data_IF_149671722620
#
_entry.id   IF_149671722620
#
_cell.length_a   1.000
_cell.length_b   1.000
_cell.length_c   1.000
_cell.angle_alpha   90.00
_cell.angle_beta   90.00
_cell.angle_gamma   90.00
#
_symmetry.space_group_name_H-M   'P 1'
#
loop_
_entity.id
_entity.type
_entity.pdbx_description
1 polymer ?
#
# COMPACT_ATOMS: atom_id res chain seq x y z
N UNK A 1 -10.46 5.83 -18.77
CA UNK A 1 -10.99 4.90 -18.17
C UNK A 1 -10.10 4.18 -17.16
N UNK A 2 -10.77 3.58 -16.16
CA UNK A 2 -9.66 3.02 -15.01
C UNK A 2 -10.15 2.09 -14.69
N UNK A 3 -8.99 1.22 -14.33
CA UNK A 3 -9.05 -0.66 -14.57
C UNK A 3 -8.89 -0.39 -12.74
N UNK A 4 -9.80 -1.20 -11.94
CA UNK A 4 -9.80 -1.26 -10.57
C UNK A 4 -8.34 -2.79 -10.63
N UNK A 5 -7.24 -2.06 -9.87
CA UNK A 5 -6.22 -3.44 -9.18
C UNK A 5 -6.58 -4.60 -8.40
N UNK A 6 -8.04 -3.86 -7.10
CA UNK A 6 -8.68 -3.94 -6.65
C UNK A 6 -9.99 -3.37 -6.70
N UNK A 7 -11.00 -3.93 -6.01
CA UNK A 7 -11.22 -5.43 -5.55
C UNK A 7 -11.10 -6.31 -6.80
N UNK A 8 -11.18 -7.90 -6.46
CA UNK A 8 -11.72 -8.23 -5.04
C UNK A 8 -10.25 -7.99 -4.14
N UNK A 9 -10.37 -7.58 -2.87
CA UNK A 9 -9.30 -7.86 -1.79
C UNK A 9 -9.43 -8.75 -1.44
N UNK A 10 -8.55 -9.26 -1.67
CA UNK A 10 -8.66 -11.00 -0.92
C UNK A 10 -7.25 -10.82 0.19
N UNK A 11 -7.59 -10.84 1.12
CA UNK A 11 -6.67 -10.28 2.50
C UNK A 11 -5.76 -11.49 2.65
N UNK A 12 -5.59 -12.93 2.36
CA UNK A 12 -5.02 -13.77 2.67
C UNK A 12 -3.68 -13.62 1.25
N UNK A 13 -4.20 -12.49 0.31
CA UNK A 13 -2.41 -12.09 -0.46
C UNK A 13 -1.99 -10.79 0.09
N UNK A 14 -2.36 -10.34 1.26
CA UNK A 14 -1.87 -9.19 2.04
C UNK A 14 -1.06 -10.14 3.12
N UNK A 15 0.00 -9.13 3.66
CA UNK A 15 0.74 -9.75 5.03
C UNK A 15 1.27 -8.40 5.55
N UNK A 16 1.23 -8.10 6.95
CA UNK A 16 1.97 -7.12 7.96
C UNK A 16 3.50 -6.87 7.60
N UNK A 17 4.33 -5.74 7.43
CA UNK A 17 5.29 -5.63 7.72
C UNK A 17 5.40 -4.61 8.33
N UNK A 18 6.17 -4.69 9.64
CA UNK A 18 6.20 -4.22 10.93
C UNK A 18 7.90 -4.70 11.40
N UNK A 19 8.26 -3.33 12.64
CA UNK A 19 9.43 -3.34 13.05
C UNK A 19 9.26 -4.49 14.43
N UNK A 20 8.77 -5.36 14.71
CA UNK A 20 8.04 -6.37 15.89
C UNK A 20 9.71 -7.07 15.58
N UNK A 21 9.68 -7.55 14.87
CA UNK A 21 11.24 -8.52 14.29
C UNK A 21 12.60 -7.61 15.16
N UNK A 22 12.58 -6.46 15.19
CA UNK A 22 13.50 -5.46 15.49
C UNK A 22 13.39 -5.27 16.85
N UNK A 23 12.27 -5.72 17.68
CA UNK A 23 11.85 -5.27 18.92
C UNK A 23 10.89 -3.84 18.74
N UNK A 24 10.46 -2.96 18.03
CA UNK A 24 9.82 -2.21 17.60
C UNK A 24 8.13 -2.50 18.39
N UNK A 25 7.18 -1.77 18.37
CA UNK A 25 6.02 -1.59 18.49
C UNK A 25 5.47 -1.67 17.22
N UNK A 26 5.46 -1.13 15.94
CA UNK A 26 4.78 -0.64 15.64
C UNK A 26 3.62 -1.36 14.61
N UNK A 27 2.39 -1.37 14.78
CA UNK A 27 1.38 -2.46 13.87
C UNK A 27 0.60 -2.07 13.02
N UNK A 28 0.21 -2.63 11.95
CA UNK A 28 -0.52 -2.41 10.83
C UNK A 28 -1.55 -3.12 10.72
N UNK A 29 -3.05 -2.79 10.48
CA UNK A 29 -3.71 -4.22 9.87
C UNK A 29 -4.69 -3.60 8.85
N UNK A 30 -4.75 -4.21 7.54
CA UNK A 30 -5.91 -4.17 6.82
C UNK A 30 -6.95 -4.70 7.05
N UNK A 31 -8.83 -3.94 6.93
CA UNK A 31 -9.64 -4.54 7.42
C UNK A 31 -10.60 -4.18 6.17
N UNK A 32 -11.58 -5.14 5.78
CA UNK A 32 -12.49 -4.53 4.46
C UNK A 32 -13.66 -3.51 5.14
N UNK A 33 -13.42 -2.95 3.98
CA UNK A 33 -14.85 -1.62 4.27
C UNK A 33 -16.41 -2.06 4.24
N UNK A 34 -16.69 -2.53 2.52
CA UNK A 34 -17.87 -3.41 2.69
C UNK A 34 -17.77 -4.24 1.10
N UNK A 35 -18.11 -5.17 1.03
CA UNK A 35 -17.73 -6.19 0.26
C UNK A 35 -17.28 -5.95 -1.24
N UNK A 36 -16.18 -6.45 -1.24
CA UNK A 36 -15.19 -5.53 -2.43
C UNK A 36 -14.57 -3.88 -2.46
N UNK A 37 -15.45 -2.91 -2.22
CA UNK A 37 -15.20 -1.81 -2.46
C UNK A 37 -13.91 -1.14 -2.13
N UNK A 38 -13.34 -1.68 -0.80
CA UNK A 38 -12.12 -1.41 -0.99
C UNK A 38 -11.83 -1.71 0.88
N UNK A 39 -10.74 -1.52 1.33
CA UNK A 39 -10.26 -1.31 2.44
C UNK A 39 -9.80 -0.36 3.47
N UNK A 40 -9.90 -0.39 4.66
CA UNK A 40 -9.51 0.25 5.95
C UNK A 40 -8.26 -0.12 6.07
N UNK A 41 -7.02 1.17 6.20
CA UNK A 41 -5.56 0.80 6.97
C UNK A 41 -5.74 1.72 8.05
N UNK A 42 -5.27 0.46 9.47
CA UNK A 42 -4.93 1.50 10.62
C UNK A 42 -3.76 0.33 11.04
N UNK A 43 -3.39 1.85 12.45
CA UNK A 43 -2.37 1.08 13.22
C UNK A 43 -1.35 1.93 13.95
N UNK A 44 -0.71 0.98 14.65
CA UNK A 44 0.04 2.18 15.21
C UNK A 44 1.74 2.25 15.30
N UNK A 45 1.98 3.99 14.82
CA UNK A 45 3.45 4.12 14.52
C UNK A 45 4.14 3.98 15.80
N UNK A 46 5.12 3.63 16.52
CA UNK A 46 6.05 4.15 17.25
C UNK A 46 7.30 4.06 17.02
N UNK A 47 7.65 5.54 16.78
CA UNK A 47 8.86 6.05 16.68
C UNK A 47 10.11 6.23 17.27
N UNK A 48 9.29 6.04 18.60
CA UNK A 48 10.28 6.14 19.50
C UNK A 48 11.41 5.35 20.25
N UNK A 49 10.72 3.76 19.24
CA UNK A 49 11.52 2.59 19.28
C UNK A 49 12.62 2.80 18.01
N UNK A 50 13.60 1.72 18.55
CA UNK A 50 14.69 1.67 17.98
C UNK A 50 15.85 2.90 17.29
N UNK A 51 15.85 4.12 18.21
CA UNK A 51 16.43 5.01 17.81
C UNK A 51 15.66 6.18 16.89
N UNK A 52 14.48 6.37 16.67
CA UNK A 52 13.59 7.18 16.00
C UNK A 52 13.67 6.45 14.88
N UNK A 53 13.41 4.85 14.45
CA UNK A 53 13.08 4.48 13.46
C UNK A 53 11.82 3.28 13.78
N UNK A 54 11.18 3.72 13.16
CA UNK A 54 9.57 3.05 13.31
C UNK A 54 9.27 2.48 12.01
N UNK A 55 8.57 1.57 11.49
CA UNK A 55 7.76 1.51 10.37
C UNK A 55 6.59 0.22 10.90
N UNK A 56 5.51 0.73 10.09
CA UNK A 56 4.20 -0.33 10.00
C UNK A 56 3.83 0.20 8.34
N UNK A 57 3.23 -1.54 7.70
CA UNK A 57 2.70 -1.26 6.60
C UNK A 57 2.27 -2.35 6.17
N UNK A 58 1.63 -2.85 4.91
CA UNK A 58 0.86 -3.66 4.39
C UNK A 58 1.62 -3.89 3.04
N UNK A 59 1.70 -5.22 2.69
CA UNK A 59 2.33 -5.75 1.71
C UNK A 59 1.52 -6.70 1.08
N UNK A 60 0.95 -6.50 -0.59
CA UNK A 60 0.86 -7.36 -1.27
C UNK A 60 1.63 -8.55 -0.98
N UNK A 61 1.64 -9.54 -0.86
CA UNK A 61 2.43 -11.19 -1.73
C UNK A 61 2.51 -11.59 -3.32
N UNK A 62 4.38 -11.26 -3.52
CA UNK A 62 4.76 -11.77 -4.99
C UNK A 62 3.63 -12.77 -5.12
N UNK A 63 2.62 -12.79 -6.03
CA UNK A 63 1.97 -14.19 -6.29
C UNK A 63 2.55 -14.48 -8.16
N UNK A 64 2.00 -15.71 -8.59
CA UNK A 64 2.40 -16.04 -10.02
C UNK A 64 1.20 -14.99 -11.15
N UNK A 65 0.27 -14.10 -10.35
CA UNK A 65 -0.65 -13.20 -11.12
C UNK A 65 0.41 -11.61 -10.93
N UNK A 66 1.11 -11.62 -11.29
CA UNK A 66 1.91 -9.99 -11.49
C UNK A 66 0.72 -8.86 -12.05
N UNK A 67 0.55 -8.24 -11.04
CA UNK A 67 0.34 -6.89 -11.85
C UNK A 67 1.23 -6.46 -13.16
N UNK A 68 0.54 -6.41 -13.98
CA UNK A 68 1.37 -6.17 -15.54
C UNK A 68 0.81 -4.69 -15.94
N UNK A 69 1.50 -3.45 -15.60
CA UNK A 69 0.83 -2.38 -16.28
C UNK A 69 2.14 -1.93 -17.15
N UNK A 70 1.75 -2.36 -18.50
CA UNK A 70 2.49 -1.65 -19.36
C UNK A 70 2.18 0.04 -20.09
N UNK A 71 3.54 0.38 -19.62
CA UNK A 71 3.10 1.84 -20.50
C UNK A 71 2.25 2.35 -21.50
N UNK A 72 2.35 1.49 -22.59
CA UNK A 72 1.37 2.31 -23.68
C UNK A 72 0.24 1.91 -23.49
N UNK A 73 -0.11 1.25 -22.45
CA UNK A 73 -1.84 0.70 -22.06
C UNK A 73 -2.39 1.96 -20.63
N UNK A 74 -1.16 2.24 -19.97
CA UNK A 74 -1.49 2.67 -18.42
C UNK A 74 -0.99 4.32 -18.68
N UNK A 75 -1.35 4.83 -17.94
CA UNK A 75 -0.70 6.33 -17.67
C UNK A 75 -0.61 6.76 -16.02
N UNK A 76 -0.49 5.63 -15.43
CA UNK A 76 -0.40 5.96 -14.15
C UNK A 76 -1.29 5.07 -12.89
N UNK A 77 -0.81 4.45 -11.65
CA UNK A 77 -1.48 4.74 -10.85
C UNK A 77 -2.30 5.77 -10.03
N UNK A 78 -3.66 5.54 -9.83
CA UNK A 78 -4.25 6.51 -8.64
C UNK A 78 -5.21 5.76 -7.76
N UNK A 79 -3.93 6.34 -6.13
CA UNK A 79 -4.29 5.95 -4.86
C UNK A 79 -5.93 7.17 -4.48
N UNK A 80 -7.16 6.10 -4.48
CA UNK A 80 -8.31 7.02 -3.55
C UNK A 80 -8.36 7.27 -2.19
N UNK A 81 -8.19 8.21 -1.68
CA UNK A 81 -8.38 8.06 0.07
C UNK A 81 -9.80 8.66 0.11
N UNK A 82 -10.41 8.24 1.01
CA UNK A 82 -11.90 8.53 1.27
C UNK A 82 -11.93 8.77 2.92
N UNK A 83 -12.46 9.92 3.17
CA UNK A 83 -12.62 10.89 5.03
C UNK A 83 -13.68 9.93 5.24
N UNK A 84 -13.16 9.81 6.72
CA UNK A 84 -13.33 8.59 7.66
C UNK A 84 -14.21 9.62 8.63
N UNK A 85 -15.50 9.61 9.62
CA UNK A 85 -15.95 10.06 10.25
C UNK A 85 -14.90 10.24 11.45
N UNK A 86 -13.75 9.58 11.88
CA UNK A 86 -13.00 9.76 13.23
C UNK A 86 -11.81 10.67 12.72
N UNK A 87 -11.39 11.68 13.45
CA UNK A 87 -10.56 12.45 13.68
C UNK A 87 -9.10 11.51 14.01
N UNK A 88 -8.05 11.48 13.36
CA UNK A 88 -6.97 10.51 14.09
C UNK A 88 -5.75 11.91 14.03
N UNK A 89 -5.20 11.51 15.16
CA UNK A 89 -4.31 12.67 15.55
C UNK A 89 -2.70 12.82 15.13
N UNK A 90 -2.44 11.56 14.35
CA UNK A 90 -1.40 11.26 13.37
C UNK A 90 -0.93 9.91 12.83
N UNK A 91 -0.46 9.10 12.37
CA UNK A 91 0.08 9.85 11.01
C UNK A 91 -0.83 10.20 9.65
N UNK A 92 -0.26 11.35 8.98
CA UNK A 92 -0.97 11.74 7.93
C UNK A 92 -0.31 11.65 6.27
N UNK A 93 0.80 10.92 6.82
CA UNK A 93 1.76 11.13 5.06
C UNK A 93 1.96 9.39 5.35
N UNK A 94 1.68 9.10 4.20
CA UNK A 94 1.88 7.44 3.39
C UNK A 94 2.45 7.60 2.30
N UNK A 95 3.22 6.45 2.37
CA UNK A 95 4.14 5.84 1.21
C UNK A 95 3.13 4.90 0.79
N UNK A 96 2.90 4.77 -1.02
CA UNK A 96 3.31 3.63 -1.80
C UNK A 96 4.22 3.36 -2.40
N UNK A 97 4.43 1.83 -2.18
CA UNK A 97 6.07 1.24 -2.78
C UNK A 97 5.39 -0.38 -3.73
N UNK A 98 5.86 0.18 -4.94
CA UNK A 98 6.13 -0.66 -6.04
C UNK A 98 7.40 -1.51 -5.91
N UNK A 99 7.38 -2.47 -5.84
CA UNK A 99 8.47 -3.47 -6.00
C UNK A 99 8.10 -4.53 -7.30
N UNK A 100 9.29 -4.39 -8.28
CA UNK A 100 9.10 -5.12 -9.28
C UNK A 100 9.79 -6.80 -9.41
N UNK A 101 10.21 -6.80 -8.06
CA UNK A 101 10.78 -8.33 -8.04
C UNK A 101 10.19 -8.85 -6.71
N UNK A 102 10.28 -10.15 -6.45
CA UNK A 102 10.25 -11.27 -5.84
C UNK A 102 10.75 -11.06 -4.37
N UNK A 103 10.58 -10.92 -3.15
CA UNK A 103 11.37 -11.00 -1.65
C UNK A 103 12.25 -12.09 -1.68
N UNK A 104 13.50 -11.27 -1.51
CA UNK A 104 14.65 -12.75 -0.96
C UNK A 104 14.65 -11.93 0.57
N UNK A 105 15.45 -13.56 1.28
CA UNK A 105 15.46 -13.46 2.63
C UNK A 105 16.92 -13.72 2.89
N UNK A 106 17.71 -13.41 3.61
CA UNK A 106 18.78 -13.24 4.06
C UNK A 106 19.08 -14.78 4.96
N UNK A 107 20.54 -15.17 5.70
CA UNK A 107 20.22 -16.34 6.60
C UNK A 107 19.83 -16.02 7.77
N UNK A 108 19.63 -14.73 8.08
CA UNK A 108 19.30 -14.17 9.56
C UNK A 108 17.58 -13.66 9.31
N UNK A 109 16.91 -14.26 8.80
CA UNK A 109 15.18 -13.80 8.31
C UNK A 109 15.11 -12.52 8.06
N UNK A 110 16.35 -11.25 7.61
CA UNK A 110 15.84 -9.81 7.18
C UNK A 110 15.65 -10.23 5.69
N UNK A 111 14.84 -9.12 5.12
CA UNK A 111 14.35 -8.99 3.79
C UNK A 111 15.58 -8.25 2.80
N UNK A 112 15.68 -8.80 1.76
CA UNK A 112 17.27 -8.03 1.37
C UNK A 112 16.41 -6.86 0.88
N UNK A 113 17.97 -5.84 0.20
CA UNK A 113 17.49 -4.64 0.09
C UNK A 113 17.14 -4.69 -2.05
N UNK A 114 16.49 -4.24 -2.71
CA UNK A 114 15.94 -4.22 -3.76
C UNK A 114 15.58 -2.56 -4.15
N UNK A 115 15.46 -2.47 -5.44
CA UNK A 115 14.81 -1.31 -6.28
C UNK A 115 13.54 -1.01 -5.91
N UNK A 116 13.63 -0.17 -5.23
CA UNK A 116 11.64 0.34 -5.59
C UNK A 116 11.21 1.56 -6.08
N UNK A 117 9.77 1.24 -6.19
CA UNK A 117 9.59 2.95 -7.01
C UNK A 117 8.68 3.36 -5.93
N UNK A 118 8.81 4.51 -5.67
CA UNK A 118 8.01 5.50 -4.17
C UNK A 118 7.14 6.67 -4.43
N UNK A 119 5.97 6.39 -3.78
CA UNK A 119 5.30 7.54 -3.86
C UNK A 119 4.84 8.58 -2.75
N UNK A 120 5.25 8.84 -1.98
CA UNK A 120 4.52 9.14 -1.06
C UNK A 120 3.46 10.70 -0.98
N UNK A 121 2.26 10.60 -0.54
CA UNK A 121 0.66 11.32 -0.61
C UNK A 121 0.60 11.61 1.06
N UNK A 122 0.70 13.16 1.25
CA UNK A 122 0.02 13.18 2.38
C UNK A 122 -1.42 13.96 2.43
N UNK A 123 -2.16 13.48 3.38
CA UNK A 123 -3.18 13.95 3.51
C UNK A 123 -3.84 15.09 4.13
N UNK A 124 -4.57 16.26 3.06
CA UNK A 124 -4.42 17.65 3.67
C UNK A 124 -5.86 17.82 4.35
N UNK A 125 -6.89 16.85 3.93
CA UNK A 125 -7.92 16.76 5.11
C UNK A 125 -8.23 15.45 6.47
N UNK A 126 -8.53 16.43 6.83
CA UNK A 126 -9.01 16.38 8.76
C UNK A 126 -8.83 14.46 8.46
N UNK A 127 -9.24 13.71 8.17
CA UNK A 127 -9.88 12.69 8.54
C UNK A 127 -9.13 10.86 7.58
N UNK A 128 -9.09 9.96 8.35
CA UNK A 128 -8.03 9.20 7.86
C UNK A 128 -8.87 7.88 6.68
N UNK A 129 -7.99 7.65 6.11
CA UNK A 129 -8.33 7.04 4.79
C UNK A 129 -8.28 5.35 4.47
N UNK A 130 -9.29 5.25 3.39
CA UNK A 130 -9.37 3.80 3.03
C UNK A 130 -8.62 4.24 1.53
N UNK A 131 -8.25 3.09 0.72
CA UNK A 131 -7.28 3.15 -0.32
C UNK A 131 -8.07 2.09 -1.69
N UNK A 132 -7.96 2.75 -2.62
CA UNK A 132 -8.63 1.97 -3.47
C UNK A 132 -7.50 2.32 -4.32
N UNK A 133 -7.14 1.48 -5.00
CA UNK A 133 -5.57 1.17 -6.32
C UNK A 133 -6.58 1.01 -7.28
N UNK A 134 -6.78 2.33 -8.50
CA UNK A 134 -7.10 2.35 -9.73
C UNK A 134 -5.98 2.01 -10.44
N UNK A 135 -5.73 1.75 -11.96
CA UNK A 135 -5.11 2.33 -12.95
C UNK A 135 -5.51 3.26 -13.61
N UNK A 136 -5.19 4.22 -14.43
CA UNK A 136 -5.61 5.03 -15.31
C UNK A 136 -5.06 4.51 -16.81
N UNK A 137 -5.75 4.27 -17.65
CA UNK A 137 -5.70 3.73 -19.31
C UNK A 137 -5.70 4.62 -19.96
N UNK A 138 -4.45 4.84 -21.10
CA UNK A 138 -4.33 6.02 -22.24
C UNK A 138 -5.72 5.94 -23.08
N UNK A 139 -6.24 7.04 -22.75
CA UNK A 139 -7.12 7.39 -23.98
C UNK A 139 -6.81 8.10 -25.00
N UNK A 140 -5.95 6.90 -26.02
CA UNK A 140 -5.19 7.37 -27.26
C UNK A 140 -5.10 6.25 -28.11
N UNK A 141 -6.06 5.37 -28.48
CA UNK A 141 -6.09 4.35 -29.53
C UNK A 141 -7.74 3.99 -29.86
N UNK A 142 -8.97 4.96 -29.85
CA UNK A 142 -9.85 4.42 -30.66
C UNK A 142 -9.28 5.04 -32.16
N UNK A 143 -8.75 3.84 -33.04
CA UNK A 143 -9.06 4.23 -34.29
C UNK A 143 -9.43 3.22 -35.05
N UNK A 144 -10.69 3.40 -35.39
CA UNK A 144 -11.68 3.44 -36.31
C UNK A 144 -12.58 3.82 -36.47
#
# INVERSE_FOLDING_TARGET
MSILIFPPWCFSDWETVDDRIRGGKSVSTLQERNAGDGVWFSGTLDTTALGGAGFASQRFRFSNNLLRLPRPEYQGIRVTLSPQPIALHNPRDFTLVLNTEPITYRPDGRVESRVAWEATFTDSAPSCYFAICHVSRNLSRQTR
#
